data_IF_810411931871
#
_entry.id   IF_810411931871
#
_cell.length_a   1.000
_cell.length_b   1.000
_cell.length_c   1.000
_cell.angle_alpha   90.00
_cell.angle_beta   90.00
_cell.angle_gamma   90.00
#
_symmetry.space_group_name_H-M   'P 1'
#
loop_
_entity.id
_entity.type
_entity.pdbx_description
1 polymer ?
#
# COMPACT_ATOMS: atom_id res chain seq x y z
N UNK A 1 9.49 1.03 3.84
CA UNK A 1 9.48 -0.68 4.33
C UNK A 1 9.68 -1.35 6.25
N UNK A 2 10.96 -0.49 6.00
CA UNK A 2 11.13 -1.52 7.64
C UNK A 2 9.74 -0.92 8.75
N UNK A 3 9.69 0.48 8.82
CA UNK A 3 8.45 0.95 9.46
C UNK A 3 7.00 -0.34 9.42
N UNK A 4 6.71 -0.71 8.22
CA UNK A 4 6.29 -1.52 7.89
C UNK A 4 6.36 -2.78 8.26
N UNK A 5 7.48 -3.69 8.07
CA UNK A 5 7.83 -4.77 8.71
C UNK A 5 7.36 -4.57 10.41
N UNK A 6 8.11 -3.22 10.91
CA UNK A 6 7.73 -3.12 12.54
C UNK A 6 6.26 -3.28 12.60
N UNK A 7 5.87 -2.96 12.00
CA UNK A 7 4.06 -2.98 12.11
C UNK A 7 3.45 -4.71 12.24
N UNK A 8 4.25 -5.38 11.48
CA UNK A 8 3.66 -6.79 10.99
C UNK A 8 2.57 -7.00 9.72
N UNK A 9 2.49 -6.13 8.75
CA UNK A 9 2.03 -5.96 7.71
C UNK A 9 3.02 -7.02 6.67
N UNK A 10 1.94 -8.48 6.66
CA UNK A 10 1.91 -9.60 6.06
C UNK A 10 2.60 -9.09 4.47
N UNK A 11 2.20 -8.30 3.65
CA UNK A 11 2.59 -8.03 2.27
C UNK A 11 2.58 -6.65 2.18
N UNK A 12 3.92 -6.30 0.88
CA UNK A 12 4.02 -4.64 0.47
C UNK A 12 4.24 -5.03 -0.98
N UNK A 13 3.65 -4.32 -1.50
CA UNK A 13 3.81 -4.32 -2.80
C UNK A 13 4.02 -2.72 -3.54
N UNK A 14 5.25 -2.14 -3.71
CA UNK A 14 5.94 -1.12 -4.14
C UNK A 14 5.61 -1.09 -5.58
N UNK A 15 4.45 0.32 -6.18
CA UNK A 15 3.70 -0.23 -7.79
C UNK A 15 4.52 1.54 -8.06
N UNK A 16 5.00 1.08 -9.46
CA UNK A 16 5.48 2.15 -10.71
C UNK A 16 4.02 2.83 -11.06
N UNK A 17 3.33 3.69 -10.21
CA UNK A 17 2.18 4.55 -10.84
C UNK A 17 2.44 5.63 -12.04
N UNK A 18 1.31 6.17 -12.68
CA UNK A 18 1.78 7.52 -13.70
C UNK A 18 2.75 8.80 -13.12
N UNK A 19 2.02 9.20 -11.83
CA UNK A 19 2.23 10.21 -11.02
C UNK A 19 3.80 9.95 -10.01
N UNK A 20 4.45 8.57 -9.83
CA UNK A 20 5.33 8.17 -9.26
C UNK A 20 6.63 8.77 -10.03
N UNK A 21 7.57 9.42 -8.96
CA UNK A 21 8.78 10.10 -9.54
C UNK A 21 9.08 8.86 -9.91
N UNK A 22 10.20 8.85 -11.16
CA UNK A 22 10.79 7.61 -12.01
C UNK A 22 12.31 7.38 -11.20
N UNK A 23 12.82 8.95 -10.62
CA UNK A 23 14.00 8.75 -10.09
C UNK A 23 14.45 7.80 -8.69
N UNK A 24 13.03 7.66 -8.01
CA UNK A 24 13.20 6.92 -6.91
C UNK A 24 13.46 5.04 -7.21
N UNK A 25 13.62 4.94 -8.34
CA UNK A 25 13.52 3.37 -8.90
C UNK A 25 14.94 3.07 -9.16
N UNK A 26 15.97 3.74 -8.74
CA UNK A 26 17.16 3.96 -9.02
C UNK A 26 17.98 4.29 -7.55
N UNK A 27 17.33 4.14 -6.71
CA UNK A 27 17.60 3.96 -5.34
C UNK A 27 17.94 2.84 -5.29
N UNK A 28 19.14 2.25 -4.60
CA UNK A 28 19.95 1.32 -3.65
C UNK A 28 18.86 0.32 -2.52
N UNK A 29 17.94 1.06 -2.30
CA UNK A 29 17.00 0.70 -1.22
C UNK A 29 16.26 -0.51 -1.92
N UNK A 30 15.93 -0.38 -3.30
CA UNK A 30 14.96 -1.52 -4.61
C UNK A 30 16.13 -2.81 -4.89
N UNK A 31 17.22 -2.76 -4.32
CA UNK A 31 18.11 -3.85 -4.96
C UNK A 31 17.87 -4.93 -3.55
N UNK A 32 17.85 -6.12 -3.92
CA UNK A 32 17.53 -7.20 -3.02
C UNK A 32 18.65 -7.09 -1.58
N UNK A 33 19.46 -6.14 -1.50
CA UNK A 33 20.26 -6.44 -0.31
C UNK A 33 19.91 -5.15 0.51
N UNK A 34 19.00 -3.91 -0.28
CA UNK A 34 19.15 -2.92 0.32
C UNK A 34 17.08 -3.58 1.03
N UNK A 35 16.48 -3.95 0.06
CA UNK A 35 15.45 -4.54 1.23
C UNK A 35 15.60 -5.46 2.19
N UNK A 36 16.43 -6.43 1.56
CA UNK A 36 17.41 -6.88 3.23
C UNK A 36 17.28 -6.21 3.89
N UNK A 37 18.15 -5.16 4.57
CA UNK A 37 18.59 -4.46 5.27
C UNK A 37 17.26 -3.96 5.88
N UNK A 38 16.24 -2.96 5.00
CA UNK A 38 14.46 -2.42 5.62
C UNK A 38 14.36 -3.55 6.69
N UNK A 39 14.20 -4.51 5.90
CA UNK A 39 13.01 -5.91 6.53
C UNK A 39 14.04 -6.27 7.74
N UNK A 40 15.32 -6.31 7.92
CA UNK A 40 15.72 -7.04 9.16
C UNK A 40 15.98 -5.75 9.81
N UNK A 41 16.10 -4.64 9.95
CA UNK A 41 15.84 -3.44 10.96
C UNK A 41 14.71 -3.37 11.13
N UNK A 42 13.48 -3.66 10.29
CA UNK A 42 12.06 -3.78 10.79
C UNK A 42 11.97 -5.15 11.99
N UNK A 43 12.39 -6.28 11.75
CA UNK A 43 12.25 -7.38 12.57
C UNK A 43 13.12 -7.12 13.43
N UNK A 44 14.23 -6.70 13.57
CA UNK A 44 14.97 -6.56 15.18
C UNK A 44 14.05 -5.47 15.89
N UNK A 45 13.62 -4.47 15.46
CA UNK A 45 13.04 -3.65 16.10
C UNK A 45 11.67 -4.11 16.85
N UNK A 46 10.95 -4.97 15.82
CA UNK A 46 9.33 -5.31 16.88
C UNK A 46 9.91 -6.61 17.06
N UNK A 47 10.66 -7.08 17.41
CA UNK A 47 11.66 -8.60 18.13
C UNK A 47 10.86 -9.70 16.90
N UNK A 48 10.33 -9.82 15.78
CA UNK A 48 9.43 -10.67 15.01
C UNK A 48 10.47 -11.30 14.29
N UNK A 49 10.17 -12.51 13.93
CA UNK A 49 10.59 -13.39 12.93
C UNK A 49 10.54 -13.49 11.34
N UNK A 50 9.27 -13.21 11.66
CA UNK A 50 8.14 -13.37 9.88
C UNK A 50 8.32 -12.14 9.22
N UNK A 51 9.16 -12.13 8.30
CA UNK A 51 9.46 -10.87 7.15
C UNK A 51 8.40 -10.70 6.08
N UNK A 52 7.83 -9.92 5.56
CA UNK A 52 6.94 -9.35 4.75
C UNK A 52 7.65 -9.93 3.65
N UNK A 53 6.69 -10.64 2.83
CA UNK A 53 6.40 -11.00 1.18
C UNK A 53 6.76 -9.26 0.63
N UNK A 54 7.72 -8.99 -0.26
CA UNK A 54 7.68 -7.55 -0.90
C UNK A 54 7.82 -8.05 -2.26
N UNK A 55 7.11 -7.18 -3.11
CA UNK A 55 6.99 -7.08 -4.91
C UNK A 55 7.59 -5.49 -5.34
N UNK A 56 7.78 -5.50 -6.42
CA UNK A 56 8.02 -4.68 -6.89
C UNK A 56 7.37 -4.49 -8.23
N UNK A 57 6.42 -3.39 -7.89
CA UNK A 57 5.62 -3.97 -9.85
C UNK A 57 5.71 -2.27 -11.11
N UNK A 58 6.46 -2.83 -11.45
CA UNK A 58 7.54 -1.59 -12.73
C UNK A 58 6.16 -1.31 -13.56
N UNK A 59 4.82 -2.21 -13.78
CA UNK A 59 4.13 -1.55 -15.19
C UNK A 59 2.54 -1.89 -14.06
N UNK A 60 2.18 -1.10 -14.12
CA UNK A 60 0.75 -0.87 -13.72
C UNK A 60 -0.67 -1.60 -14.64
N UNK A 61 -0.94 -1.60 -15.60
CA UNK A 61 -1.76 -2.28 -16.26
C UNK A 61 -1.64 -3.66 -16.75
N UNK A 62 -0.32 -4.25 -16.84
CA UNK A 62 -0.50 -5.91 -16.43
C UNK A 62 -0.97 -6.39 -14.85
N UNK A 63 -0.75 -5.37 -14.33
CA UNK A 63 -0.64 -6.11 -12.90
C UNK A 63 -2.28 -5.39 -12.40
N UNK A 64 -2.82 -5.09 -12.74
CA UNK A 64 -4.14 -4.20 -12.35
C UNK A 64 -5.07 -5.06 -12.96
N UNK A 65 -5.02 -5.94 -14.49
CA UNK A 65 -5.00 -6.75 -15.10
C UNK A 65 -5.53 -8.42 -14.32
N UNK A 66 -4.61 -8.65 -14.17
CA UNK A 66 -3.55 -10.05 -13.78
C UNK A 66 -4.05 -10.16 -12.01
N UNK A 67 -3.67 -9.10 -11.20
CA UNK A 67 -3.80 -8.93 -10.25
C UNK A 67 -4.43 -8.98 -8.97
N UNK A 68 -4.45 -6.99 -9.15
CA UNK A 68 -5.45 -6.28 -8.85
C UNK A 68 -6.81 -7.25 -8.68
N UNK A 69 -7.30 -7.82 -9.93
CA UNK A 69 -8.57 -8.09 -10.02
C UNK A 69 -9.07 -9.43 -9.26
N UNK A 70 -7.79 -9.81 -8.76
CA UNK A 70 -7.84 -11.30 -7.66
C UNK A 70 -8.14 -10.89 -6.26
N UNK A 71 -7.88 -9.35 -5.88
CA UNK A 71 -7.93 -9.27 -4.40
C UNK A 71 -9.50 -9.44 -3.62
N UNK A 72 -10.30 -9.30 -4.38
CA UNK A 72 -11.60 -9.38 -3.65
C UNK A 72 -11.65 -11.13 -3.59
N UNK A 73 -11.28 -11.89 -3.74
CA UNK A 73 -11.26 -13.36 -3.56
C UNK A 73 -10.29 -13.62 -2.87
N UNK A 74 -9.10 -12.86 -2.86
CA UNK A 74 -7.90 -13.56 -1.74
C UNK A 74 -8.01 -12.34 -0.32
N UNK A 75 -8.40 -11.33 -0.48
CA UNK A 75 -8.41 -10.57 0.86
C UNK A 75 -10.44 -10.30 1.33
N UNK A 76 -10.46 -9.80 2.27
CA UNK A 76 -11.84 -9.95 3.19
C UNK A 76 -12.29 -8.26 2.65
N UNK A 77 -11.20 -7.40 2.95
CA UNK A 77 -11.40 -6.24 2.43
C UNK A 77 -10.51 -5.78 2.04
N UNK A 78 -11.07 -4.47 0.81
CA UNK A 78 -9.86 -3.72 -0.22
C UNK A 78 -10.44 -2.41 -0.16
N UNK A 79 -9.07 -1.47 0.28
CA UNK A 79 -9.64 -0.30 0.51
C UNK A 79 -8.53 0.60 -0.79
N UNK A 80 -8.95 1.64 -0.93
CA UNK A 80 -8.20 2.69 -1.63
C UNK A 80 -8.29 4.05 -1.16
N UNK A 81 -7.18 4.66 -1.07
CA UNK A 81 -7.01 5.92 -0.48
C UNK A 81 -7.42 6.88 -1.42
N UNK A 82 -8.20 7.97 -1.11
CA UNK A 82 -9.02 8.71 -1.88
C UNK A 82 -9.17 10.11 -0.84
N UNK A 83 -8.76 11.09 -0.97
CA UNK A 83 -8.92 12.14 -0.27
C UNK A 83 -10.55 12.77 -0.19
N UNK A 84 -11.02 12.50 -0.87
CA UNK A 84 -12.26 13.39 -1.35
C UNK A 84 -13.47 11.40 -1.53
N UNK A 85 -12.86 10.85 -0.78
CA UNK A 85 -13.76 9.86 -0.30
C UNK A 85 -14.82 10.41 1.02
N UNK A 86 -15.81 9.55 0.88
CA UNK A 86 -17.22 10.30 1.96
C UNK A 86 -16.92 9.43 3.12
N UNK A 87 -16.36 7.89 3.12
CA UNK A 87 -15.92 7.39 4.55
C UNK A 87 -14.62 7.50 4.67
N UNK A 88 -14.17 7.68 6.06
CA UNK A 88 -13.15 7.58 6.70
C UNK A 88 -12.70 6.12 7.31
N UNK A 89 -11.43 5.66 7.05
CA UNK A 89 -11.06 4.54 7.29
C UNK A 89 -11.22 3.69 8.76
N UNK A 90 -11.46 4.54 9.92
CA UNK A 90 -11.19 4.49 11.11
C UNK A 90 -12.34 4.07 11.21
N UNK A 91 -13.77 4.03 10.42
CA UNK A 91 -14.95 4.33 10.79
C UNK A 91 -15.59 2.83 10.25
N UNK A 92 -14.75 2.39 9.50
CA UNK A 92 -15.10 1.29 8.37
C UNK A 92 -14.70 -0.02 9.25
N UNK A 93 -15.75 -1.05 9.12
CA UNK A 93 -15.57 -2.41 9.96
C UNK A 93 -14.08 -3.02 9.44
N UNK A 94 -12.98 -2.86 9.65
CA UNK A 94 -11.95 -4.21 9.56
C UNK A 94 -12.42 -5.89 9.66
N UNK A 95 -11.81 -5.98 8.68
CA UNK A 95 -11.80 -7.66 8.25
C UNK A 95 -10.76 -8.56 8.68
N UNK A 96 -11.02 -9.80 8.69
CA UNK A 96 -9.36 -10.45 9.04
C UNK A 96 -8.21 -10.39 8.20
N UNK A 97 -8.83 -10.40 6.81
CA UNK A 97 -7.41 -10.03 5.93
C UNK A 97 -7.74 -8.45 5.11
N UNK A 98 -7.56 -7.42 4.98
CA UNK A 98 -7.23 -6.38 4.78
C UNK A 98 -6.27 -5.55 3.38
N UNK A 99 -6.51 -5.49 2.51
CA UNK A 99 -5.89 -4.19 1.96
C UNK A 99 -5.55 -3.26 1.29
N UNK A 100 -4.85 -2.13 1.47
CA UNK A 100 -4.92 -0.74 1.25
C UNK A 100 -3.63 -0.60 0.17
N UNK A 101 -4.66 0.50 -0.72
CA UNK A 101 -3.89 1.03 -1.92
C UNK A 101 -3.56 2.64 -1.95
N UNK A 102 -2.26 2.93 -1.57
CA UNK A 102 -2.10 4.35 -1.49
C UNK A 102 -1.53 5.12 -2.54
N UNK A 103 -1.83 5.87 -2.57
CA UNK A 103 -1.03 6.36 -4.25
C UNK A 103 0.05 7.31 -3.76
N UNK A 104 0.70 7.82 -5.02
CA UNK A 104 1.94 8.89 -4.77
C UNK A 104 1.56 10.01 -4.10
N UNK A 105 2.59 11.08 -4.40
CA UNK A 105 1.79 12.64 -3.45
C UNK A 105 0.97 13.11 -4.43
N UNK A 106 0.95 12.93 -5.73
CA UNK A 106 -0.14 13.64 -6.45
C UNK A 106 -1.32 12.66 -6.69
N UNK A 107 -1.25 11.39 -5.82
CA UNK A 107 -2.64 10.30 -6.12
C UNK A 107 -2.39 9.61 -7.47
N UNK A 108 -3.54 8.47 -7.94
CA UNK A 108 -3.76 8.17 -8.67
C UNK A 108 -4.40 8.41 -10.38
N UNK A 109 -3.74 8.61 -10.73
CA UNK A 109 -4.93 8.45 -11.80
C UNK A 109 -6.13 8.27 -11.93
N UNK A 110 -6.78 8.94 -13.08
CA UNK A 110 -8.60 8.57 -13.16
C UNK A 110 -8.63 7.40 -13.54
N UNK A 111 -7.81 6.79 -14.52
CA UNK A 111 -7.62 5.44 -14.74
C UNK A 111 -7.05 4.75 -14.19
N UNK A 112 -6.14 4.58 -13.04
CA UNK A 112 -5.77 3.99 -12.08
C UNK A 112 -6.58 4.02 -10.62
N UNK A 113 -7.31 4.72 -10.34
CA UNK A 113 -8.67 5.08 -9.71
C UNK A 113 -9.91 4.07 -10.14
N UNK A 114 -9.92 3.74 -11.20
CA UNK A 114 -11.12 3.06 -12.19
C UNK A 114 -10.62 1.48 -11.96
N UNK A 115 -9.39 1.41 -12.33
CA UNK A 115 -9.11 -0.26 -12.17
C UNK A 115 -8.84 -0.54 -10.93
N UNK A 116 -8.77 -0.03 -9.47
CA UNK A 116 -9.10 -0.59 -8.10
C UNK A 116 -10.61 -0.30 -7.88
N UNK A 117 -11.47 0.34 -7.75
CA UNK A 117 -12.85 0.83 -7.98
C UNK A 117 -13.38 -0.66 -8.97
N UNK A 118 -12.97 -1.02 -9.84
CA UNK A 118 -13.44 -2.60 -10.63
C UNK A 118 -12.85 -3.54 -10.22
N UNK A 119 -11.73 -3.26 -9.57
CA UNK A 119 -11.61 -4.54 -8.60
C UNK A 119 -12.20 -4.63 -7.45
N UNK A 120 -13.25 -3.86 -6.66
CA UNK A 120 -13.88 -3.79 -6.13
C UNK A 120 -13.11 -3.16 -4.62
N UNK A 121 -12.14 -2.59 -5.06
CA UNK A 121 -12.06 -1.44 -3.60
C UNK A 121 -12.75 0.06 -3.19
N UNK A 122 -13.02 -0.33 -2.21
CA UNK A 122 -13.74 0.55 -1.53
C UNK A 122 -12.95 1.84 -0.88
N UNK A 123 -13.04 3.33 -2.12
CA UNK A 123 -12.82 4.64 -1.57
C UNK A 123 -12.58 5.14 -0.07
N UNK A 124 -11.57 5.29 0.83
CA UNK A 124 -11.57 5.81 2.05
C UNK A 124 -10.60 7.15 2.36
N UNK A 125 -11.37 7.81 2.75
CA UNK A 125 -9.70 8.69 3.46
C UNK A 125 -9.59 8.42 4.52
N UNK A 126 -8.10 9.24 4.80
CA UNK A 126 -7.28 9.07 6.19
C UNK A 126 -7.80 9.84 6.98
N UNK A 127 -7.93 11.19 6.71
CA UNK A 127 -8.20 12.34 7.14
C UNK A 127 -9.19 13.69 6.43
N UNK A 128 -9.20 14.91 7.55
CA UNK A 128 -9.74 15.69 6.60
C UNK A 128 -8.68 16.63 5.84
N UNK A 129 -7.57 16.26 5.61
CA UNK A 129 -6.33 17.05 5.37
C UNK A 129 -5.46 16.12 4.29
N UNK A 130 -4.86 16.68 3.11
CA UNK A 130 -3.96 16.18 1.84
C UNK A 130 -2.53 15.92 3.33
N UNK A 131 -2.69 14.41 3.01
CA UNK A 131 -1.14 14.28 4.02
C UNK A 131 -0.25 13.20 2.88
N UNK A 132 1.00 13.87 3.15
CA UNK A 132 2.43 12.91 2.24
C UNK A 132 2.16 11.85 2.04
N UNK A 133 2.54 11.05 1.27
CA UNK A 133 2.16 9.51 1.14
C UNK A 133 3.14 8.88 2.51
N UNK A 134 3.85 9.14 2.80
CA UNK A 134 4.60 7.87 4.40
C UNK A 134 3.22 8.42 5.39
N UNK A 135 2.89 9.53 5.72
CA UNK A 135 1.91 9.44 6.79
C UNK A 135 0.83 9.17 6.75
N UNK A 136 0.34 9.13 5.31
CA UNK A 136 -1.01 8.39 4.71
C UNK A 136 -0.58 6.75 5.02
N UNK A 137 0.75 6.18 4.83
CA UNK A 137 1.34 5.25 5.04
C UNK A 137 0.60 4.63 6.71
N UNK A 138 1.41 5.47 7.63
CA UNK A 138 1.71 5.36 8.86
C UNK A 138 -0.18 5.27 9.52
N UNK A 139 -0.59 6.44 8.70
CA UNK A 139 -2.03 6.54 9.13
C UNK A 139 -3.03 5.38 8.78
N UNK A 140 -2.66 4.97 7.48
CA UNK A 140 -3.48 3.57 7.42
C UNK A 140 -3.00 2.13 7.93
N UNK A 141 -1.91 1.95 8.14
CA UNK A 141 -1.47 1.05 9.01
C UNK A 141 -2.01 0.99 10.66
N UNK A 142 -2.28 2.22 11.36
CA UNK A 142 -2.38 2.31 12.54
C UNK A 142 -3.79 2.46 12.56
N UNK A 143 -4.24 2.10 11.39
CA UNK A 143 -5.98 1.51 11.21
C UNK A 143 -6.34 0.67 11.37
N UNK A 144 -5.52 -0.48 11.40
CA UNK A 144 -5.43 -1.89 10.96
C UNK A 144 -5.40 -2.82 12.48
N UNK A 145 -4.20 -2.07 13.22
CA UNK A 145 -3.32 -2.27 14.45
C UNK A 145 -3.82 -1.87 15.76
#
# INVERSE_FOLDING_TARGET
ISDLTTSGVEKIEIIQTYFGDKGYWDNDIFTPSGLEECIVKGLEQSMDTVPPEISIVKRFGPYSNDVITQYNQEYTACFLTFPNAEDHLRNIEKKNKNVIAIGPERGFTKYENSQFIKAGFIPVKLGNRIIRTEAAVHAAVAGFI
#
